data_IF_688699835393
#
_entry.id   IF_688699835393
#
_cell.length_a   1.000
_cell.length_b   1.000
_cell.length_c   1.000
_cell.angle_alpha   90.00
_cell.angle_beta   90.00
_cell.angle_gamma   90.00
#
_symmetry.space_group_name_H-M   'P 1'
#
loop_
_entity.id
_entity.type
_entity.pdbx_description
1 polymer ?
#
# COMPACT_ATOMS: atom_id res chain seq x y z
N UNK A 1 1.23 4.27 12.14
CA UNK A 1 3.00 3.80 11.51
C UNK A 1 3.79 4.13 12.61
N UNK A 2 5.11 3.28 12.28
CA UNK A 2 6.07 3.29 13.25
C UNK A 2 7.03 3.15 12.76
N UNK A 3 8.57 3.69 12.87
CA UNK A 3 9.85 3.73 12.16
C UNK A 3 10.80 3.44 13.20
N UNK A 4 11.83 2.68 12.85
CA UNK A 4 12.79 2.22 13.97
C UNK A 4 13.85 2.65 13.26
N UNK A 5 14.52 3.42 13.92
CA UNK A 5 16.36 3.75 13.75
C UNK A 5 16.97 2.61 14.38
N UNK A 6 17.89 2.02 13.59
CA UNK A 6 18.60 1.34 14.04
C UNK A 6 20.17 2.17 14.60
N UNK A 7 20.57 2.81 14.21
CA UNK A 7 21.71 3.53 14.69
C UNK A 7 21.75 4.66 16.22
N UNK A 8 20.31 4.82 16.66
CA UNK A 8 20.31 4.96 18.43
C UNK A 8 19.09 4.03 18.93
N UNK A 9 18.67 2.89 18.40
CA UNK A 9 17.67 2.29 18.77
C UNK A 9 16.03 3.00 18.97
N UNK A 10 16.04 4.02 18.43
CA UNK A 10 14.55 4.60 18.88
C UNK A 10 13.50 4.60 17.95
N UNK A 11 12.26 4.33 18.26
CA UNK A 11 10.92 4.16 17.82
C UNK A 11 10.40 5.37 17.38
N UNK A 12 10.08 6.08 16.39
CA UNK A 12 8.96 7.29 15.89
C UNK A 12 7.90 6.79 15.30
N UNK A 13 6.73 7.45 16.07
CA UNK A 13 5.39 7.50 15.96
C UNK A 13 4.63 8.19 15.18
N UNK A 14 4.64 7.66 13.72
CA UNK A 14 4.12 8.35 12.61
C UNK A 14 2.58 8.26 12.11
N UNK A 15 1.93 9.56 11.28
CA UNK A 15 0.63 9.11 10.91
C UNK A 15 0.51 7.92 10.34
N UNK A 16 -1.15 7.52 11.39
CA UNK A 16 -1.74 6.36 11.46
C UNK A 16 -2.26 6.54 10.17
N UNK A 17 -2.50 4.76 10.01
CA UNK A 17 -3.31 4.74 7.99
C UNK A 17 -4.50 5.08 8.44
N UNK A 18 -5.42 5.31 7.39
CA UNK A 18 -6.94 5.71 7.35
C UNK A 18 -7.79 5.03 7.42
N UNK A 19 -7.60 3.55 7.04
CA UNK A 19 -7.95 2.05 7.29
C UNK A 19 -6.96 1.34 7.81
N UNK A 20 -7.59 0.80 9.08
CA UNK A 20 -6.48 -0.51 9.71
C UNK A 20 -7.04 -1.57 8.75
N UNK A 21 -5.45 -2.11 9.19
CA UNK A 21 -5.12 -3.21 7.90
C UNK A 21 -4.51 -4.13 8.48
N UNK A 22 -4.06 -5.33 8.45
CA UNK A 22 -3.79 -7.23 9.13
C UNK A 22 -3.15 -7.78 7.63
N UNK A 23 -2.47 -7.93 7.22
CA UNK A 23 -2.18 -9.13 6.29
C UNK A 23 -1.59 -8.51 4.94
N UNK A 24 -1.63 -7.03 5.33
CA UNK A 24 -1.04 -6.30 4.17
C UNK A 24 0.28 -6.57 3.65
N UNK A 25 0.80 -5.95 2.45
CA UNK A 25 2.51 -6.02 2.43
C UNK A 25 2.63 -4.22 2.62
N UNK A 26 3.89 -3.71 2.93
CA UNK A 26 4.36 -2.86 2.86
C UNK A 26 5.93 -2.93 1.50
N UNK A 27 6.16 -1.36 0.77
CA UNK A 27 7.35 -1.80 0.21
C UNK A 27 7.64 -0.03 -0.30
N UNK A 28 8.80 0.24 -0.84
CA UNK A 28 9.47 1.80 -1.18
C UNK A 28 9.85 1.73 -2.18
N UNK A 29 9.10 2.76 -3.19
CA UNK A 29 9.73 3.18 -4.44
C UNK A 29 9.24 4.66 -4.38
N UNK A 30 11.14 5.30 -5.10
CA UNK A 30 10.92 6.79 -5.15
C UNK A 30 10.90 7.55 -3.89
N UNK A 31 11.35 6.71 -2.65
CA UNK A 31 11.23 7.72 -1.61
C UNK A 31 9.88 7.70 -0.72
N UNK A 32 9.07 7.16 -1.66
CA UNK A 32 7.59 7.15 -1.01
C UNK A 32 7.55 5.32 -0.46
N UNK A 33 6.75 5.19 0.95
CA UNK A 33 6.39 4.18 1.33
C UNK A 33 4.86 3.75 0.83
N UNK A 34 4.54 2.71 0.44
CA UNK A 34 3.59 1.76 0.02
C UNK A 34 2.77 0.54 0.77
N UNK A 35 1.51 0.55 1.32
CA UNK A 35 0.69 -0.31 1.96
C UNK A 35 -0.33 -0.82 1.13
N UNK A 36 -0.43 -1.99 0.92
CA UNK A 36 -0.61 -2.84 -0.29
C UNK A 36 -1.54 -3.41 -0.02
N UNK A 37 -2.93 -3.38 0.00
CA UNK A 37 -4.11 -4.66 -0.12
C UNK A 37 -3.88 -5.24 1.75
N UNK A 38 -3.94 -6.00 2.48
CA UNK A 38 -4.32 -6.55 3.47
C UNK A 38 -6.26 -6.88 3.64
N UNK A 39 -6.83 -6.84 5.04
CA UNK A 39 -7.88 -6.93 5.33
C UNK A 39 -8.49 -6.15 6.98
N UNK A 40 -8.76 -5.51 7.07
CA UNK A 40 -9.67 -4.64 8.27
C UNK A 40 -10.55 -5.71 8.70
N UNK A 41 -10.30 -6.02 10.12
CA UNK A 41 -10.93 -7.06 10.63
C UNK A 41 -11.42 -6.03 12.14
N UNK A 42 -12.79 -6.09 12.04
CA UNK A 42 -13.13 -5.32 13.22
C UNK A 42 -14.53 -6.07 14.00
N UNK A 43 -14.81 -5.43 14.98
CA UNK A 43 -15.80 -5.87 15.48
C UNK A 43 -17.29 -6.11 14.91
N UNK A 44 -16.80 -4.93 13.92
CA UNK A 44 -18.38 -4.54 12.72
C UNK A 44 -17.96 -5.16 11.55
N UNK A 45 -17.02 -6.08 11.72
CA UNK A 45 -16.75 -7.01 10.47
C UNK A 45 -15.41 -7.08 9.66
N UNK A 46 -15.18 -7.88 8.90
CA UNK A 46 -13.83 -8.47 7.83
C UNK A 46 -14.52 -7.88 6.87
N UNK A 47 -13.47 -7.02 6.54
CA UNK A 47 -13.23 -6.51 4.76
C UNK A 47 -11.47 -7.01 4.59
N UNK A 48 -11.75 -7.16 3.27
CA UNK A 48 -10.72 -7.83 2.32
C UNK A 48 -10.39 -6.09 1.51
N UNK A 49 -9.06 -5.84 1.28
CA UNK A 49 -9.14 -4.49 0.72
C UNK A 49 -8.19 -4.53 -0.24
N UNK A 50 -8.80 -3.87 -1.43
CA UNK A 50 -7.87 -3.32 -2.88
C UNK A 50 -7.16 -2.50 -2.43
N UNK A 51 -6.87 -1.52 -1.68
CA UNK A 51 -6.69 -0.26 -1.62
C UNK A 51 -4.87 -0.01 -1.85
N UNK A 52 -4.42 0.62 -2.73
CA UNK A 52 -3.05 1.36 -2.59
C UNK A 52 -2.88 2.39 -1.84
N UNK A 53 -2.17 2.31 -1.03
CA UNK A 53 -2.12 3.79 0.03
C UNK A 53 -0.66 4.45 0.38
N UNK A 54 0.03 5.44 -0.06
CA UNK A 54 0.95 5.64 -0.65
C UNK A 54 1.28 6.61 1.19
N UNK A 55 2.55 6.73 1.67
CA UNK A 55 3.15 7.50 2.93
C UNK A 55 4.15 8.63 1.87
N UNK A 56 4.11 9.67 2.44
CA UNK A 56 4.89 10.35 1.97
C UNK A 56 5.91 10.84 3.76
N UNK A 57 7.01 10.29 3.53
CA UNK A 57 7.70 10.98 4.71
C UNK A 57 8.22 12.70 5.38
N UNK A 58 8.35 13.24 3.81
CA UNK A 58 8.41 14.64 4.59
C UNK A 58 7.41 15.16 4.69
N UNK A 59 6.04 14.85 4.47
CA UNK A 59 4.87 15.23 4.85
C UNK A 59 4.56 14.72 5.94
N UNK A 60 5.07 13.63 6.37
CA UNK A 60 3.91 12.84 7.43
C UNK A 60 2.78 12.86 6.96
N UNK A 61 2.17 12.45 5.89
CA UNK A 61 1.04 11.84 5.46
C UNK A 61 1.00 10.92 4.34
N UNK A 62 -0.37 10.29 4.49
CA UNK A 62 -0.90 8.99 3.73
C UNK A 62 -1.86 9.68 2.50
N UNK A 63 -2.05 9.42 1.45
CA UNK A 63 -2.70 9.69 0.59
C UNK A 63 -3.14 8.66 -0.56
N UNK A 64 -4.27 8.30 -0.38
CA UNK A 64 -5.08 7.12 -1.28
C UNK A 64 -4.65 7.17 -2.66
N UNK A 65 -4.07 5.89 -3.49
CA UNK A 65 -4.12 5.66 -4.76
C UNK A 65 -4.99 4.77 -5.43
N UNK A 66 -4.54 4.81 -6.75
CA UNK A 66 -5.95 3.99 -7.78
C UNK A 66 -5.91 1.95 -6.67
N UNK A 67 -6.66 1.83 -6.50
CA UNK A 67 -6.69 0.18 -6.15
C UNK A 67 -6.58 -0.98 -7.09
N UNK A 68 -6.10 -1.95 -6.68
CA UNK A 68 -5.82 -2.74 -7.12
C UNK A 68 -7.41 -3.25 -7.80
N UNK A 69 -7.72 -4.21 -8.87
CA UNK A 69 -8.57 -4.88 -9.62
C UNK A 69 -9.23 -5.89 -8.55
N UNK A 70 -8.72 -6.26 -7.36
CA UNK A 70 -9.13 -7.18 -6.51
C UNK A 70 -8.81 -6.86 -5.23
N UNK A 71 -9.64 -7.05 -4.21
CA UNK A 71 -9.17 -7.34 -2.75
C UNK A 71 -8.06 -8.18 -2.46
N UNK A 72 -7.19 -8.35 -1.80
CA UNK A 72 -5.90 -9.12 -1.46
C UNK A 72 -5.69 -8.77 -0.16
N UNK A 73 -5.96 -10.10 0.63
CA UNK A 73 -5.47 -10.23 1.94
C UNK A 73 -4.22 -11.32 2.07
N UNK A 74 -3.45 -11.02 3.31
CA UNK A 74 -2.26 -12.21 2.85
C UNK A 74 -1.36 -11.91 1.42
N UNK A 75 -1.38 -10.32 1.07
CA UNK A 75 -0.64 -10.54 0.22
C UNK A 75 0.75 -10.30 -0.10
N UNK A 76 1.46 -10.94 -1.30
CA UNK A 76 2.65 -10.72 -1.25
C UNK A 76 3.20 -9.53 -2.51
N UNK A 77 4.22 -8.47 -2.30
CA UNK A 77 4.60 -7.81 -3.21
C UNK A 77 5.96 -7.83 -3.38
N UNK A 78 6.41 -7.19 -4.60
CA UNK A 78 7.66 -6.70 -4.99
C UNK A 78 7.54 -5.36 -5.92
N UNK A 79 8.94 -4.89 -5.80
CA UNK A 79 9.50 -4.06 -6.73
C UNK A 79 10.74 -3.92 -7.61
N UNK A 80 9.63 -4.04 -9.10
CA UNK A 80 10.60 -4.34 -10.31
C UNK A 80 10.89 -3.03 -10.74
N UNK A 81 11.61 -2.44 -11.40
CA UNK A 81 12.21 -1.23 -12.19
C UNK A 81 11.15 0.31 -11.89
N UNK A 82 10.66 0.37 -10.67
CA UNK A 82 10.23 1.21 -10.00
C UNK A 82 8.75 0.95 -10.19
N UNK A 83 8.22 -0.55 -10.90
CA UNK A 83 6.99 -0.79 -10.42
C UNK A 83 6.17 -1.73 -9.09
N UNK A 84 5.34 -1.50 -8.70
CA UNK A 84 4.58 -2.52 -7.73
C UNK A 84 4.27 -3.96 -8.28
N UNK A 85 4.14 -4.86 -8.13
CA UNK A 85 3.61 -6.11 -8.55
C UNK A 85 3.13 -6.58 -7.10
N UNK A 86 1.79 -6.86 -7.09
CA UNK A 86 0.92 -7.54 -6.15
C UNK A 86 0.45 -8.82 -6.70
N UNK A 87 1.06 -9.69 -6.14
CA UNK A 87 1.07 -10.97 -6.46
C UNK A 87 0.12 -12.26 -5.51
N UNK A 88 -1.05 -12.55 -6.21
CA UNK A 88 -1.49 -13.89 -4.82
C UNK A 88 -2.50 -13.05 -3.95
N UNK A 89 -3.12 -13.27 -2.62
CA UNK A 89 -3.52 -12.83 -1.60
C UNK A 89 -4.95 -13.68 -1.78
N UNK A 90 -5.93 -13.40 -0.94
CA UNK A 90 -6.95 -14.02 -0.77
C UNK A 90 -8.61 -12.65 -0.91
N UNK A 91 -9.39 -13.20 -1.45
CA UNK A 91 -10.90 -12.36 -1.25
C UNK A 91 -12.01 -13.37 -0.59
N UNK A 92 -12.43 -13.17 0.78
CA UNK A 92 -13.63 -13.77 0.95
C UNK A 92 -12.72 -15.85 0.96
N UNK A 93 -13.71 -16.66 0.02
CA UNK A 93 -13.01 -17.94 0.00
C UNK A 93 -12.40 -18.38 -1.51
N UNK A 94 -11.91 -17.13 -2.18
CA UNK A 94 -11.16 -17.04 -3.10
C UNK A 94 -9.95 -16.81 -2.85
N UNK A 95 -9.20 -17.56 -3.55
CA UNK A 95 -7.29 -17.40 -3.33
C UNK A 95 -7.00 -17.19 -4.85
N UNK A 96 -6.20 -15.65 -4.68
CA UNK A 96 -5.70 -15.73 -6.31
C UNK A 96 -4.13 -16.36 -6.83
N UNK A 97 -4.29 -16.57 -8.31
CA UNK A 97 -3.14 -16.70 -8.83
C UNK A 97 -2.79 -15.37 -9.52
N UNK A 98 -4.19 -14.70 -9.74
CA UNK A 98 -3.70 -13.54 -10.45
C UNK A 98 -2.69 -12.89 -10.18
N UNK A 99 -1.76 -11.92 -10.91
CA UNK A 99 -0.74 -10.39 -10.67
C UNK A 99 -1.30 -9.52 -10.81
N UNK A 100 -0.87 -8.79 -10.65
CA UNK A 100 -1.02 -7.11 -11.49
C UNK A 100 0.27 -6.16 -11.20
N UNK A 101 0.04 -5.84 -12.20
CA UNK A 101 1.79 -4.72 -11.86
C UNK A 101 0.55 -2.87 -11.82
N UNK A 102 0.92 -2.28 -10.62
CA UNK A 102 1.20 -0.85 -10.33
C UNK A 102 2.27 0.18 -10.80
N UNK A 103 2.05 0.68 -12.19
CA UNK A 103 2.91 2.23 -12.47
C UNK A 103 2.98 2.87 -11.16
N UNK A 104 4.43 3.42 -10.84
CA UNK A 104 4.31 4.74 -10.77
C UNK A 104 3.47 5.65 -10.85
N UNK A 105 2.77 6.19 -10.20
CA UNK A 105 2.63 7.37 -10.71
C UNK A 105 3.74 8.52 -10.85
N UNK A 106 3.93 8.09 -12.51
CA UNK A 106 4.67 9.33 -12.59
C UNK A 106 4.59 10.71 -12.50
N UNK A 107 4.95 11.50 -11.76
CA UNK A 107 4.81 12.72 -11.12
C UNK A 107 3.80 12.97 -12.73
N UNK A 108 2.20 13.42 -11.95
CA UNK A 108 1.12 14.31 -13.10
C UNK A 108 1.62 15.00 -13.46
N UNK A 109 2.30 15.57 -13.92
CA UNK A 109 2.51 16.87 -14.92
C UNK A 109 1.65 16.52 -16.02
N UNK A 110 0.67 15.70 -16.11
CA UNK A 110 0.21 15.30 -17.59
C UNK A 110 -1.54 15.81 -17.27
N UNK A 111 -1.42 16.26 -15.89
CA UNK A 111 -3.32 16.55 -16.14
C UNK A 111 -3.52 17.66 -15.51
N UNK A 112 -3.01 18.96 -15.25
CA UNK A 112 -3.03 20.17 -15.09
C UNK A 112 -2.63 21.24 -16.28
N UNK A 113 -1.83 20.79 -17.18
CA UNK A 113 -1.82 21.78 -18.05
C UNK A 113 -2.08 21.17 -19.74
N UNK A 114 -2.88 21.40 -20.65
CA UNK A 114 -3.47 21.00 -21.65
C UNK A 114 -4.82 21.32 -22.81
N UNK A 115 -5.30 22.60 -22.72
CA UNK A 115 -5.97 23.00 -23.58
C UNK A 115 -7.53 22.70 -23.49
#
# INVERSE_FOLDING_TARGET
LEAYNPSDGTWLRLADLQVPRSGLAGCVVGGLLYAVGGRNNSPDGNTDSSALDCYNPMTNQWSPCAPMSVPRNRIGVGVIDGHIYAVGGSHGCIHHNSVERRLRPAQLYLCCWGL
#
